data_IF_987579679596
#
_entry.id   IF_987579679596
#
_cell.length_a   1.000
_cell.length_b   1.000
_cell.length_c   1.000
_cell.angle_alpha   90.00
_cell.angle_beta   90.00
_cell.angle_gamma   90.00
#
_symmetry.space_group_name_H-M   'P 1'
#
loop_
_entity.id
_entity.type
_entity.pdbx_description
1 polymer ?
#
# COMPACT_ATOMS: atom_id res chain seq x y z
N UNK A 1 -22.49 -12.85 -15.15
CA UNK A 1 -20.99 -13.44 -14.56
C UNK A 1 -19.82 -12.41 -14.33
N UNK A 2 -19.49 -11.72 -14.88
CA UNK A 2 -18.03 -10.85 -14.61
C UNK A 2 -18.63 -10.36 -13.74
N UNK A 3 -19.74 -9.14 -14.05
CA UNK A 3 -20.06 -8.56 -12.88
C UNK A 3 -20.14 -8.82 -11.66
N UNK A 4 -20.50 -9.99 -11.43
CA UNK A 4 -19.99 -11.25 -9.68
C UNK A 4 -18.81 -11.34 -9.44
N UNK A 5 -18.12 -11.70 -10.18
CA UNK A 5 -16.55 -11.81 -10.16
C UNK A 5 -16.08 -11.01 -9.78
N UNK A 6 -16.26 -9.48 -9.89
CA UNK A 6 -15.42 -7.94 -9.85
C UNK A 6 -15.69 -7.81 -8.78
N UNK A 7 -17.35 -7.61 -8.11
CA UNK A 7 -17.62 -8.04 -6.96
C UNK A 7 -16.84 -8.68 -5.83
N UNK A 8 -16.64 -9.54 -6.12
CA UNK A 8 -16.15 -10.65 -5.33
C UNK A 8 -15.05 -10.76 -5.06
N UNK A 9 -14.12 -10.63 -5.69
CA UNK A 9 -12.78 -10.07 -6.50
C UNK A 9 -12.37 -8.74 -5.76
N UNK A 10 -13.28 -7.63 -5.58
CA UNK A 10 -13.27 -5.96 -4.65
C UNK A 10 -13.60 -6.74 -3.31
N UNK A 11 -14.31 -7.20 -2.84
CA UNK A 11 -14.54 -7.55 -1.50
C UNK A 11 -13.20 -8.67 -1.01
N UNK A 12 -13.06 -9.79 -1.73
CA UNK A 12 -11.39 -10.49 -1.09
C UNK A 12 -10.15 -9.33 -1.26
N UNK A 13 -10.16 -8.70 -1.99
CA UNK A 13 -9.06 -7.56 -1.59
C UNK A 13 -8.95 -6.20 -0.65
N UNK A 14 -10.21 -5.85 -0.24
CA UNK A 14 -10.54 -5.28 0.63
C UNK A 14 -10.56 -6.04 2.25
N UNK A 15 -10.87 -7.58 2.09
CA UNK A 15 -10.41 -8.41 3.30
C UNK A 15 -8.80 -8.65 3.98
N UNK A 16 -7.74 -8.50 3.05
CA UNK A 16 -6.16 -8.94 3.67
C UNK A 16 -5.81 -8.14 4.35
N UNK A 17 -6.63 -7.04 4.94
CA UNK A 17 -5.86 -5.93 5.68
C UNK A 17 -5.79 -6.36 7.44
N UNK A 18 -5.81 -7.38 7.95
CA UNK A 18 -5.77 -7.38 9.19
C UNK A 18 -4.67 -8.43 9.88
N UNK A 19 -3.70 -8.70 9.44
CA UNK A 19 -2.01 -8.76 9.78
C UNK A 19 -1.13 -8.50 8.83
N UNK A 20 -0.77 -7.43 8.67
CA UNK A 20 0.71 -7.22 7.56
C UNK A 20 1.79 -7.79 8.32
N UNK A 21 1.94 -9.32 8.24
CA UNK A 21 3.28 -9.33 8.82
C UNK A 21 4.44 -8.88 7.75
N UNK A 22 5.51 -8.06 8.02
CA UNK A 22 6.58 -7.43 7.30
C UNK A 22 6.84 -8.77 6.13
N UNK A 23 7.00 -8.52 5.11
CA UNK A 23 7.92 -9.49 4.07
C UNK A 23 9.02 -9.32 3.63
N UNK A 24 9.71 -7.79 3.86
CA UNK A 24 10.96 -7.81 3.69
C UNK A 24 11.95 -8.41 4.96
N UNK A 25 12.17 -9.47 4.92
CA UNK A 25 13.31 -10.08 5.56
C UNK A 25 14.18 -9.44 6.38
N UNK A 26 15.00 -8.51 5.85
CA UNK A 26 16.24 -7.28 6.39
C UNK A 26 15.10 -6.53 7.46
N UNK A 27 14.23 -5.85 6.87
CA UNK A 27 13.29 -4.95 7.67
C UNK A 27 13.03 -5.52 9.16
N UNK A 28 12.41 -7.05 9.02
CA UNK A 28 12.04 -8.28 10.18
C UNK A 28 13.37 -8.32 11.25
N UNK A 29 14.37 -8.72 10.55
CA UNK A 29 15.74 -8.82 11.49
C UNK A 29 16.10 -7.79 11.93
N UNK A 30 16.02 -6.53 11.30
CA UNK A 30 16.28 -5.06 12.34
C UNK A 30 15.49 -4.78 13.01
N UNK A 31 14.38 -4.73 13.04
CA UNK A 31 13.08 -4.92 13.45
C UNK A 31 13.16 -5.39 15.27
N UNK A 32 13.85 -6.95 15.17
CA UNK A 32 14.35 -7.60 16.40
C UNK A 32 15.06 -7.28 17.19
N UNK A 33 16.01 -6.62 16.54
CA UNK A 33 17.53 -5.92 17.44
C UNK A 33 17.29 -4.91 18.10
N UNK A 34 15.85 -3.64 17.29
CA UNK A 34 15.75 -2.77 18.04
C UNK A 34 15.55 -2.26 19.78
N UNK A 35 14.15 -3.46 19.97
CA UNK A 35 13.85 -3.28 20.91
C UNK A 35 12.36 -2.50 20.74
N UNK A 36 11.26 -2.52 21.14
CA UNK A 36 9.63 -2.49 21.01
C UNK A 36 9.54 -0.70 20.64
N UNK A 37 10.32 0.22 21.24
CA UNK A 37 10.14 1.83 20.67
C UNK A 37 10.42 1.71 19.12
N UNK A 38 11.90 1.67 19.21
CA UNK A 38 12.34 1.60 17.70
C UNK A 38 11.89 1.12 16.98
N UNK A 39 11.39 -0.27 16.87
CA UNK A 39 11.05 -1.04 16.17
C UNK A 39 9.34 -0.95 15.46
N UNK A 40 8.67 -0.38 16.70
CA UNK A 40 7.35 0.56 16.09
C UNK A 40 7.94 1.63 15.22
N UNK A 41 8.80 2.78 15.41
CA UNK A 41 9.09 3.30 14.65
C UNK A 41 9.29 3.12 12.96
N UNK A 42 9.84 2.05 13.28
CA UNK A 42 10.44 1.74 12.09
C UNK A 42 9.52 1.13 11.09
N UNK A 43 8.78 0.08 11.74
CA UNK A 43 7.55 -0.08 10.62
C UNK A 43 6.77 1.43 10.34
N UNK A 44 6.46 2.09 10.67
CA UNK A 44 5.80 3.30 10.39
C UNK A 44 7.18 4.09 9.53
N UNK A 45 7.74 4.30 9.46
CA UNK A 45 8.91 4.14 8.21
C UNK A 45 8.86 3.82 7.06
N UNK A 46 8.51 2.48 7.37
CA UNK A 46 8.72 1.29 5.81
C UNK A 46 6.82 1.69 5.35
N UNK A 47 6.15 2.06 6.10
CA UNK A 47 4.72 2.26 5.77
C UNK A 47 4.58 3.99 4.85
N UNK A 48 5.08 4.76 5.64
CA UNK A 48 5.50 5.79 5.17
C UNK A 48 5.95 5.86 3.47
N UNK A 49 7.44 5.24 3.36
CA UNK A 49 8.48 5.16 2.24
C UNK A 49 7.20 4.31 1.07
N UNK A 50 6.81 3.10 1.65
CA UNK A 50 5.85 2.47 0.57
C UNK A 50 4.85 2.96 0.56
N UNK A 51 3.63 3.73 0.74
CA UNK A 51 2.66 4.91 0.46
C UNK A 51 3.03 5.71 -0.40
N UNK A 52 4.63 6.55 -0.07
CA UNK A 52 4.85 7.57 -0.92
C UNK A 52 4.84 7.29 -2.33
N UNK A 53 5.30 6.46 -2.96
CA UNK A 53 5.33 6.76 -4.43
C UNK A 53 4.18 6.12 -4.96
N UNK A 54 3.16 5.92 -4.40
CA UNK A 54 1.87 5.09 -4.70
C UNK A 54 1.07 6.22 -4.86
N UNK A 55 1.01 7.27 -3.34
CA UNK A 55 0.39 8.82 -3.43
C UNK A 55 0.72 9.62 -4.67
N UNK A 56 1.71 9.29 -4.66
CA UNK A 56 2.70 10.15 -5.67
C UNK A 56 1.89 9.92 -7.02
N UNK A 57 2.36 8.84 -7.46
CA UNK A 57 2.06 8.09 -8.56
C UNK A 57 0.38 8.67 -9.39
N UNK A 58 -0.51 7.88 -7.98
CA UNK A 58 -2.18 8.53 -8.13
C UNK A 58 -2.12 9.98 -8.32
N UNK A 59 -1.63 10.68 -7.57
CA UNK A 59 -1.96 12.44 -7.72
C UNK A 59 -1.56 12.97 -8.70
N UNK A 60 -0.51 12.56 -9.49
CA UNK A 60 0.43 12.49 -10.95
C UNK A 60 -1.31 12.22 -11.72
N UNK A 61 -1.14 10.87 -12.23
CA UNK A 61 -2.25 9.97 -12.66
C UNK A 61 -3.53 10.51 -12.43
N UNK A 62 -3.82 10.91 -11.49
CA UNK A 62 -5.21 11.85 -12.04
C UNK A 62 -5.37 13.35 -12.03
N UNK A 63 -4.43 13.66 -11.62
CA UNK A 63 -4.32 15.70 -12.33
C UNK A 63 -3.81 15.26 -14.24
N UNK A 64 -3.11 14.35 -14.19
CA UNK A 64 -3.21 14.23 -15.77
C UNK A 64 -4.03 13.74 -16.47
N UNK A 65 -5.18 12.64 -16.20
CA UNK A 65 -6.49 12.38 -16.40
C UNK A 65 -7.00 13.80 -16.33
N UNK A 66 -7.36 14.67 -15.46
CA UNK A 66 -8.00 15.59 -15.26
C UNK A 66 -7.86 16.36 -16.37
N UNK A 67 -6.49 16.49 -16.90
CA UNK A 67 -6.19 17.64 -17.91
C UNK A 67 -6.42 16.92 -19.42
N UNK A 68 -6.52 15.82 -19.28
CA UNK A 68 -6.44 15.28 -20.88
C UNK A 68 -7.82 14.43 -20.94
N UNK A 69 -8.62 15.02 -20.08
CA UNK A 69 -10.26 13.80 -20.02
C UNK A 69 -10.88 14.07 -21.84
N UNK A 70 -10.42 15.21 -22.14
CA UNK A 70 -11.18 15.77 -23.93
C UNK A 70 -9.93 14.89 -25.16
N UNK A 71 -9.06 14.42 -24.58
CA UNK A 71 -8.52 13.97 -25.41
C UNK A 71 -8.78 12.83 -25.72
N UNK A 72 -9.38 11.85 -25.17
CA UNK A 72 -10.02 10.47 -25.16
C UNK A 72 -11.76 10.79 -25.27
#
# INVERSE_FOLDING_TARGET
MIRAVVSILMIFLLSTGLESQAQCSICTKTAQQLGEKPAKALNGGIIYLAATPLAILGILGFRWYKANRDMF
#
